data_IF_442282925596
#
_entry.id   IF_442282925596
#
_cell.length_a   1.000
_cell.length_b   1.000
_cell.length_c   1.000
_cell.angle_alpha   90.00
_cell.angle_beta   90.00
_cell.angle_gamma   90.00
#
_symmetry.space_group_name_H-M   'P 1'
#
loop_
_entity.id
_entity.type
_entity.pdbx_description
1 polymer ?
#
# COMPACT_ATOMS: atom_id res chain seq x y z
N UNK A 1 10.34 -5.28 -29.18
CA UNK A 1 9.63 -6.38 -29.86
C UNK A 1 10.48 -6.62 -30.96
N UNK A 2 10.83 -5.91 -31.76
CA UNK A 2 11.60 -6.07 -33.53
C UNK A 2 12.99 -6.50 -33.59
N UNK A 3 13.58 -6.93 -32.34
CA UNK A 3 15.59 -7.04 -32.39
C UNK A 3 15.34 -8.41 -31.81
N UNK A 4 15.93 -9.36 -32.62
CA UNK A 4 16.03 -10.28 -32.13
C UNK A 4 16.40 -11.02 -30.45
N UNK A 5 15.70 -12.05 -30.04
CA UNK A 5 15.98 -12.14 -28.44
C UNK A 5 17.64 -12.38 -28.65
N UNK A 6 18.28 -12.33 -27.44
CA UNK A 6 19.71 -12.46 -26.99
C UNK A 6 20.38 -13.85 -27.41
N UNK A 7 21.12 -14.41 -27.97
CA UNK A 7 21.88 -15.97 -28.16
C UNK A 7 21.34 -16.73 -27.12
N UNK A 8 20.64 -18.00 -27.20
CA UNK A 8 20.66 -18.80 -26.18
C UNK A 8 19.45 -18.61 -25.13
N UNK A 9 18.37 -17.70 -25.86
CA UNK A 9 17.22 -17.22 -25.19
C UNK A 9 16.25 -17.66 -26.71
N UNK A 10 14.96 -18.22 -26.42
CA UNK A 10 13.89 -18.96 -27.31
C UNK A 10 13.14 -17.57 -27.21
N UNK A 11 12.97 -16.91 -26.30
CA UNK A 11 11.76 -15.41 -26.78
C UNK A 11 12.19 -14.28 -25.73
N UNK A 12 12.18 -13.49 -26.06
CA UNK A 12 12.26 -12.05 -24.71
C UNK A 12 11.20 -11.78 -24.30
N UNK A 13 11.34 -11.26 -23.15
CA UNK A 13 10.27 -10.77 -22.15
C UNK A 13 10.22 -9.34 -21.69
N UNK A 14 9.19 -8.70 -22.07
CA UNK A 14 8.62 -7.13 -21.99
C UNK A 14 7.65 -7.12 -20.57
N UNK A 15 8.25 -6.54 -19.91
CA UNK A 15 7.46 -6.07 -18.70
C UNK A 15 6.85 -4.55 -18.90
N UNK A 16 5.39 -4.66 -18.62
CA UNK A 16 4.78 -3.22 -18.78
C UNK A 16 4.62 -2.50 -17.22
N UNK A 17 4.94 -1.96 -16.60
CA UNK A 17 4.27 -1.80 -15.36
C UNK A 17 3.53 -0.29 -15.62
N UNK A 18 2.15 -0.22 -15.06
CA UNK A 18 1.31 0.34 -14.64
C UNK A 18 0.29 0.79 -16.09
N UNK A 19 0.30 -0.57 -16.64
CA UNK A 19 -0.36 -0.82 -18.27
C UNK A 19 -1.86 -0.03 -18.07
N UNK A 20 -2.24 0.18 -16.87
CA UNK A 20 -3.94 0.68 -16.69
C UNK A 20 -3.19 2.67 -17.00
N UNK A 21 -2.53 2.54 -17.13
CA UNK A 21 -1.93 3.99 -17.57
C UNK A 21 -2.62 4.46 -18.87
N UNK A 22 -2.06 3.46 -19.67
CA UNK A 22 -1.77 3.70 -21.34
C UNK A 22 -3.08 4.48 -21.91
N UNK A 23 -3.32 5.21 -22.52
CA UNK A 23 -4.41 5.40 -23.55
C UNK A 23 -4.94 4.31 -24.57
N UNK A 24 -6.14 3.93 -24.70
CA UNK A 24 -6.72 3.04 -25.33
C UNK A 24 -6.30 2.87 -26.51
N UNK A 25 -5.68 3.92 -27.35
CA UNK A 25 -5.07 3.81 -28.61
C UNK A 25 -3.83 3.39 -28.29
N UNK A 26 -3.28 3.70 -27.49
CA UNK A 26 -1.97 3.23 -26.72
C UNK A 26 -1.77 1.27 -26.81
N UNK A 27 -2.71 1.02 -25.84
CA UNK A 27 -3.22 -0.29 -25.83
C UNK A 27 -3.39 -0.79 -26.88
N UNK A 28 -4.41 -0.54 -28.06
CA UNK A 28 -4.47 -1.15 -28.87
C UNK A 28 -3.20 -0.96 -30.35
N UNK A 29 -2.57 -0.18 -30.26
CA UNK A 29 -1.14 -0.17 -30.52
C UNK A 29 -0.21 -1.66 -30.19
N UNK A 30 -0.26 -1.91 -28.93
CA UNK A 30 -0.05 -2.62 -28.18
C UNK A 30 -0.58 -4.20 -28.17
N UNK A 31 -1.58 -4.27 -28.50
CA UNK A 31 -2.15 -5.90 -28.57
C UNK A 31 -1.74 -6.14 -30.09
N UNK A 32 -1.63 -5.37 -30.90
CA UNK A 32 -0.89 -5.58 -32.55
C UNK A 32 -0.16 -5.88 -32.39
N UNK A 33 1.34 -5.29 -31.60
CA UNK A 33 2.43 -5.45 -31.34
C UNK A 33 2.61 -6.96 -30.51
N UNK A 34 1.63 -7.27 -29.57
CA UNK A 34 1.33 -8.40 -28.97
C UNK A 34 1.26 -9.12 -29.77
N UNK A 35 0.76 -9.32 -30.89
CA UNK A 35 0.30 -10.24 -31.73
C UNK A 35 0.93 -10.61 -32.96
N UNK A 36 1.44 -9.99 -33.52
CA UNK A 36 2.53 -9.87 -34.43
C UNK A 36 4.29 -10.71 -33.81
N UNK A 37 3.98 -10.98 -32.53
CA UNK A 37 5.59 -11.20 -32.24
C UNK A 37 5.20 -12.26 -30.92
N UNK A 38 4.13 -12.44 -31.23
CA UNK A 38 3.62 -13.96 -29.87
C UNK A 38 4.63 -15.19 -29.80
N UNK A 39 5.53 -15.15 -31.24
CA UNK A 39 6.71 -16.18 -31.58
C UNK A 39 7.99 -15.86 -30.57
N UNK A 40 8.56 -14.49 -30.69
CA UNK A 40 9.56 -13.94 -30.38
C UNK A 40 9.37 -13.74 -28.72
N UNK A 41 8.72 -13.20 -28.10
CA UNK A 41 8.45 -12.11 -27.27
C UNK A 41 7.01 -13.00 -26.38
N UNK A 42 7.24 -12.37 -24.91
CA UNK A 42 6.26 -12.47 -23.84
C UNK A 42 5.84 -11.28 -23.47
N UNK A 43 4.83 -10.81 -23.28
CA UNK A 43 4.62 -9.57 -22.85
C UNK A 43 4.16 -9.92 -21.02
N UNK A 44 4.33 -9.11 -20.23
CA UNK A 44 4.16 -9.16 -18.67
C UNK A 44 3.44 -8.06 -18.46
N UNK A 45 2.02 -7.52 -17.86
CA UNK A 45 1.68 -6.05 -17.69
C UNK A 45 1.09 -6.69 -16.13
N UNK A 46 1.80 -5.57 -15.51
CA UNK A 46 1.12 -4.73 -14.22
C UNK A 46 0.06 -3.35 -14.31
N UNK A 47 -0.47 -3.92 -13.43
CA UNK A 47 -1.75 -2.93 -13.55
C UNK A 47 -2.47 -3.02 -12.25
N UNK A 48 -3.16 -1.67 -11.34
CA UNK A 48 -4.00 -1.57 -10.59
C UNK A 48 -5.37 -1.92 -10.64
N UNK A 49 -5.48 -1.49 -11.73
CA UNK A 49 -7.52 -1.58 -12.41
C UNK A 49 -7.19 -2.29 -13.87
N UNK A 50 -7.71 -3.54 -13.57
CA UNK A 50 -7.78 -4.60 -14.68
C UNK A 50 -8.77 -4.24 -15.81
N UNK A 51 -9.86 -3.08 -15.31
CA UNK A 51 -10.96 -2.57 -15.60
C UNK A 51 -10.63 -1.56 -16.91
N UNK A 52 -9.49 -0.66 -16.63
CA UNK A 52 -9.11 -0.16 -17.41
C UNK A 52 -8.06 -0.50 -18.42
N UNK A 53 -7.95 -1.71 -18.42
CA UNK A 53 -6.93 -2.66 -19.70
C UNK A 53 -8.12 -3.24 -20.96
N UNK A 54 -8.29 -2.77 -21.90
CA UNK A 54 -8.76 -3.43 -22.81
C UNK A 54 -9.23 -4.60 -23.43
N UNK A 55 -10.39 -5.38 -23.32
CA UNK A 55 -10.78 -6.78 -23.12
C UNK A 55 -10.38 -7.18 -24.33
N UNK A 56 -9.56 -6.66 -25.35
CA UNK A 56 -8.47 -7.67 -26.38
C UNK A 56 -7.22 -8.32 -25.68
N UNK A 57 -6.79 -7.03 -25.05
CA UNK A 57 -5.39 -7.43 -24.37
C UNK A 57 -5.98 -8.58 -23.40
N UNK A 58 -6.85 -8.57 -22.12
CA UNK A 58 -7.34 -9.17 -21.29
C UNK A 58 -7.47 -10.98 -21.64
N UNK A 59 -7.94 -10.76 -22.83
CA UNK A 59 -8.75 -12.13 -23.40
C UNK A 59 -7.19 -12.90 -23.64
N UNK A 60 -6.23 -12.18 -24.02
CA UNK A 60 -5.23 -12.81 -24.78
C UNK A 60 -3.94 -12.85 -23.50
N UNK A 61 -4.54 -12.73 -22.34
CA UNK A 61 -3.35 -12.56 -21.14
C UNK A 61 -3.77 -14.13 -19.97
N UNK A 62 -3.36 -14.29 -19.17
CA UNK A 62 -3.49 -15.16 -18.27
C UNK A 62 -3.74 -14.40 -17.12
N UNK A 63 -4.65 -13.81 -16.45
CA UNK A 63 -5.08 -13.33 -15.45
C UNK A 63 -4.53 -13.61 -14.18
N UNK A 64 -3.32 -12.52 -13.45
CA UNK A 64 -3.31 -13.00 -11.55
C UNK A 64 -3.56 -11.92 -10.86
N UNK A 65 -4.92 -12.48 -10.18
CA UNK A 65 -5.03 -11.43 -8.97
C UNK A 65 -4.25 -11.51 -7.83
N UNK A 66 -3.75 -10.12 -7.50
CA UNK A 66 -2.61 -10.29 -6.22
C UNK A 66 -3.93 -9.63 -5.26
N UNK A 67 -3.82 -9.85 -3.95
CA UNK A 67 -4.75 -9.43 -2.69
C UNK A 67 -3.74 -8.92 -2.04
N UNK A 68 -3.87 -7.47 -1.26
CA UNK A 68 -3.84 -7.24 0.17
C UNK A 68 -2.56 -8.38 0.82
N UNK A 69 -1.30 -8.39 1.63
CA UNK A 69 -0.70 -9.14 2.45
C UNK A 69 -1.94 -9.42 3.52
N UNK A 70 -1.81 -10.71 4.48
CA UNK A 70 -2.09 -11.10 5.87
C UNK A 70 -1.32 -10.04 7.10
N UNK A 71 -1.55 -9.95 7.79
CA UNK A 71 -1.10 -9.13 8.87
C UNK A 71 0.07 -9.75 9.25
N UNK A 72 0.26 -11.04 9.51
CA UNK A 72 1.27 -11.73 9.88
C UNK A 72 2.42 -11.90 9.37
N UNK A 73 2.20 -11.68 7.41
CA UNK A 73 3.16 -11.95 6.81
C UNK A 73 3.85 -10.27 6.99
N UNK A 74 3.18 -9.14 6.86
CA UNK A 74 3.64 -7.51 6.61
C UNK A 74 4.33 -8.11 8.50
N UNK A 75 3.98 -8.45 9.30
CA UNK A 75 4.63 -8.53 10.79
C UNK A 75 5.83 -8.83 10.31
N UNK A 76 5.85 -10.22 9.72
CA UNK A 76 7.43 -10.96 9.47
C UNK A 76 8.40 -10.12 8.84
N UNK A 77 7.82 -9.68 7.71
CA UNK A 77 8.54 -8.74 6.92
C UNK A 77 8.94 -7.40 7.99
N UNK A 78 8.31 -7.04 8.00
CA UNK A 78 8.71 -5.86 9.07
C UNK A 78 9.71 -5.80 10.18
N UNK A 79 9.68 -7.35 10.71
CA UNK A 79 10.61 -7.68 11.92
C UNK A 79 12.32 -8.31 11.56
N UNK A 80 11.94 -8.79 9.85
CA UNK A 80 12.92 -9.55 8.94
C UNK A 80 13.80 -8.22 8.82
N UNK A 81 13.25 -7.41 7.94
CA UNK A 81 13.92 -6.07 7.76
C UNK A 81 14.66 -5.04 8.60
N UNK A 82 13.78 -5.02 10.18
CA UNK A 82 14.36 -4.25 11.46
C UNK A 82 15.57 -4.94 11.64
N UNK A 83 15.38 -6.64 11.80
CA UNK A 83 16.82 -7.00 12.18
C UNK A 83 18.20 -6.76 11.29
N UNK A 84 17.66 -7.23 10.19
CA UNK A 84 18.68 -6.99 9.02
C UNK A 84 19.43 -5.49 9.05
N UNK A 85 18.71 -4.14 9.52
CA UNK A 85 19.03 -2.91 9.35
C UNK A 85 19.98 -2.44 11.04
N UNK A 86 19.68 -3.60 11.88
CA UNK A 86 20.12 -2.99 13.01
C UNK A 86 18.96 -2.11 13.68
N UNK A 87 17.75 -1.99 13.21
CA UNK A 87 16.71 -1.26 14.28
C UNK A 87 16.05 -2.03 15.32
N UNK A 88 16.29 -1.28 16.30
CA UNK A 88 15.34 -1.13 17.44
C UNK A 88 13.61 -1.11 17.84
N UNK A 89 12.82 -2.13 17.46
CA UNK A 89 11.48 -2.41 17.16
C UNK A 89 11.11 -2.88 18.50
N UNK A 90 9.80 -2.55 18.96
CA UNK A 90 9.48 -2.61 19.82
C UNK A 90 8.10 -3.92 19.03
N UNK A 91 7.67 -4.28 20.02
CA UNK A 91 6.44 -5.59 19.04
C UNK A 91 5.28 -4.71 19.06
N UNK A 92 4.64 -3.59 19.69
CA UNK A 92 3.56 -2.80 19.40
C UNK A 92 3.90 -1.87 18.36
N UNK A 93 4.95 -1.85 17.99
CA UNK A 93 5.20 -0.13 16.82
C UNK A 93 5.24 -1.76 15.50
N UNK A 94 5.92 -2.97 16.35
CA UNK A 94 5.43 -3.79 14.70
C UNK A 94 4.16 -4.10 14.37
N UNK A 95 3.34 -4.15 15.26
CA UNK A 95 1.74 -4.31 15.45
C UNK A 95 1.25 -2.67 14.55
N UNK A 96 1.63 -1.86 14.83
CA UNK A 96 1.29 -0.15 14.36
C UNK A 96 1.30 -0.28 12.89
N UNK A 97 3.06 -0.54 12.68
CA UNK A 97 3.19 -0.51 10.99
C UNK A 97 2.26 -1.68 10.19
N UNK A 98 1.80 -2.98 10.80
CA UNK A 98 0.94 -3.62 10.16
C UNK A 98 -0.52 -3.08 9.89
N UNK A 99 -1.06 -2.33 10.40
CA UNK A 99 -2.02 -1.66 11.14
C UNK A 99 -2.49 -0.46 10.16
N UNK A 100 -1.25 0.66 10.04
CA UNK A 100 -1.24 1.66 9.40
C UNK A 100 -1.01 1.15 7.55
N UNK A 101 -0.15 0.17 7.51
CA UNK A 101 0.04 -0.32 6.02
C UNK A 101 -1.05 -0.79 5.14
N UNK A 102 -1.95 -1.38 6.18
CA UNK A 102 -3.18 -2.64 5.55
C UNK A 102 -3.39 -3.24 4.38
N UNK A 103 -1.71 -4.16 4.77
CA UNK A 103 -1.34 -5.09 3.41
C UNK A 103 -0.47 -5.19 2.61
N UNK A 104 -0.25 -3.24 2.90
CA UNK A 104 0.81 -3.08 1.93
C UNK A 104 2.14 -2.90 2.28
N UNK A 105 2.95 -3.62 1.93
CA UNK A 105 4.67 -3.99 2.34
C UNK A 105 5.28 -2.79 2.04
N UNK A 106 5.03 -2.18 0.87
CA UNK A 106 5.57 -0.97 0.50
C UNK A 106 5.81 0.36 1.65
N UNK A 107 4.36 0.64 1.90
CA UNK A 107 3.94 0.97 2.66
C UNK A 107 4.41 1.17 4.53
N UNK A 108 4.37 -0.34 4.82
CA UNK A 108 5.18 -0.74 5.69
C UNK A 108 6.71 -0.30 6.07
N UNK A 109 7.47 -1.18 4.94
CA UNK A 109 8.88 -0.72 4.83
C UNK A 109 9.13 0.99 5.00
N UNK A 110 8.36 1.53 4.21
CA UNK A 110 8.38 3.17 4.29
C UNK A 110 7.94 3.66 5.85
N UNK A 111 7.35 3.22 6.20
CA UNK A 111 6.84 3.58 8.07
C UNK A 111 7.83 3.34 8.96
N UNK A 112 8.34 2.26 8.87
CA UNK A 112 9.44 1.75 9.62
C UNK A 112 10.89 2.25 9.14
N UNK A 113 11.15 2.72 7.91
CA UNK A 113 12.26 3.87 7.49
C UNK A 113 11.55 4.84 8.34
N UNK A 114 10.95 6.08 8.37
CA UNK A 114 10.18 7.30 8.28
C UNK A 114 11.12 7.12 10.15
N UNK A 115 9.85 6.43 10.77
CA UNK A 115 9.71 5.99 12.20
C UNK A 115 11.50 5.95 12.79
N UNK A 116 12.15 4.97 12.07
CA UNK A 116 13.43 4.84 12.49
C UNK A 116 14.17 6.13 12.12
N UNK A 117 14.19 6.92 11.66
CA UNK A 117 15.31 8.39 11.30
C UNK A 117 14.07 9.27 11.92
N UNK A 118 13.68 9.19 12.96
CA UNK A 118 13.02 10.48 13.99
C UNK A 118 13.94 9.56 15.29
N UNK A 119 13.92 8.60 15.65
CA UNK A 119 14.35 7.72 17.13
C UNK A 119 15.43 6.40 16.24
N UNK A 120 16.31 6.03 17.41
CA UNK A 120 16.60 4.84 16.98
C UNK A 120 16.09 3.33 17.40
N UNK A 121 15.20 4.20 18.76
CA UNK A 121 14.40 3.21 19.21
C UNK A 121 12.90 3.42 18.39
N UNK A 122 12.70 2.23 17.66
CA UNK A 122 11.20 2.80 16.91
C UNK A 122 9.92 2.11 18.11
N UNK A 123 9.27 3.45 18.68
CA UNK A 123 8.29 2.72 19.43
C UNK A 123 6.78 2.88 19.13
N UNK A 124 5.56 2.26 19.19
CA UNK A 124 4.07 2.33 18.53
C UNK A 124 3.80 4.03 18.45
N UNK A 125 4.12 4.87 18.84
CA UNK A 125 3.85 6.46 19.72
C UNK A 125 4.35 7.01 18.37
N UNK A 126 5.63 6.49 17.84
CA UNK A 126 6.70 7.33 16.48
C UNK A 126 5.88 6.73 15.58
N UNK A 127 5.87 5.59 15.22
CA UNK A 127 5.09 4.95 14.13
C UNK A 127 3.27 5.78 13.86
N UNK A 128 2.79 5.67 15.07
CA UNK A 128 1.15 6.95 14.66
C UNK A 128 1.74 8.27 14.31
N UNK A 129 2.17 8.60 15.03
CA UNK A 129 2.93 10.54 14.75
C UNK A 129 3.59 10.37 13.49
N UNK A 130 4.58 9.33 13.34
CA UNK A 130 5.06 9.91 11.54
C UNK A 130 3.98 9.20 10.25
N UNK A 131 3.12 8.56 10.32
CA UNK A 131 2.37 8.12 9.56
C UNK A 131 1.21 9.04 9.35
N UNK A 132 0.54 9.98 10.05
CA UNK A 132 -0.55 10.84 10.54
C UNK A 132 -1.93 9.88 10.46
N UNK A 133 -1.53 8.78 11.47
CA UNK A 133 -2.68 7.77 11.73
C UNK A 133 -3.46 7.92 13.09
N UNK A 134 -4.57 7.53 13.34
CA UNK A 134 -4.80 7.71 14.87
C UNK A 134 -4.84 6.07 15.26
N UNK A 135 -4.48 6.13 16.48
CA UNK A 135 -4.39 4.74 17.37
C UNK A 135 -6.20 4.17 17.21
N UNK A 136 -6.12 3.00 17.04
CA UNK A 136 -7.96 2.68 17.33
C UNK A 136 -8.42 2.99 18.18
N UNK A 137 -7.81 3.06 19.61
CA UNK A 137 -8.15 3.42 21.23
C UNK A 137 -8.42 5.05 21.08
N UNK A 138 -7.90 6.00 20.33
CA UNK A 138 -8.11 7.24 20.79
C UNK A 138 -9.11 7.33 19.93
N UNK A 139 -9.63 6.85 18.32
CA UNK A 139 -10.67 6.86 17.41
C UNK A 139 -11.82 6.09 18.10
N UNK A 140 -11.92 5.07 19.19
CA UNK A 140 -12.66 4.48 19.94
C UNK A 140 -13.23 5.50 20.66
N UNK A 141 -12.55 6.34 22.06
CA UNK A 141 -12.59 7.19 22.52
C UNK A 141 -13.40 8.27 22.65
N UNK A 142 -13.08 8.92 21.12
CA UNK A 142 -13.27 9.70 20.51
C UNK A 142 -14.76 9.86 19.94
N UNK A 143 -15.23 8.49 19.79
CA UNK A 143 -17.02 7.87 19.46
C UNK A 143 -17.51 7.87 20.47
N UNK A 144 -16.80 7.10 21.60
CA UNK A 144 -18.02 7.24 23.12
C UNK A 144 -18.21 9.11 23.54
N UNK A 145 -17.12 9.57 22.84
CA UNK A 145 -17.00 11.05 24.07
C UNK A 145 -18.55 11.91 22.97
N UNK A 146 -18.47 10.82 21.30
CA UNK A 146 -19.23 11.74 20.65
C UNK A 146 -21.14 11.21 20.90
N UNK A 147 -21.23 10.40 21.74
CA UNK A 147 -22.08 9.34 21.94
C UNK A 147 -22.54 9.96 23.44
N UNK A 148 -21.58 10.03 24.22
CA UNK A 148 -22.06 10.16 25.51
C UNK A 148 -21.72 11.55 26.41
N UNK A 149 -20.93 11.89 26.36
CA UNK A 149 -20.46 13.53 26.04
C UNK A 149 -20.74 14.51 26.23
N UNK A 150 -21.57 14.44 24.83
CA UNK A 150 -22.22 15.79 23.93
C UNK A 150 -20.97 16.61 23.08
N UNK A 151 -21.63 17.50 23.12
CA UNK A 151 -20.83 18.64 21.49
C UNK A 151 -19.37 18.70 22.08
N UNK A 152 -19.93 19.49 22.94
CA UNK A 152 -17.74 20.37 23.63
C UNK A 152 -16.69 18.94 23.94
N UNK A 153 -16.82 18.25 24.54
CA UNK A 153 -15.92 17.19 25.01
C UNK A 153 -15.46 16.55 23.71
N UNK A 154 -16.83 15.68 22.65
CA UNK A 154 -16.25 15.48 21.44
C UNK A 154 -15.40 16.02 20.40
N UNK A 155 -15.55 17.84 20.45
CA UNK A 155 -14.89 18.54 19.63
C UNK A 155 -13.54 18.99 20.13
N UNK A 156 -13.32 18.72 21.51
CA UNK A 156 -11.82 19.49 22.07
C UNK A 156 -11.05 17.63 21.89
N UNK A 157 -11.65 16.71 21.92
CA UNK A 157 -11.00 15.48 21.63
C UNK A 157 -10.56 15.34 20.31
N UNK A 158 -11.64 15.51 19.29
CA UNK A 158 -11.19 16.17 17.82
C UNK A 158 -10.05 16.79 17.62
N UNK A 159 -9.98 18.29 18.47
CA UNK A 159 -8.71 18.94 17.74
C UNK A 159 -7.55 18.14 18.47
N UNK A 160 -7.63 17.68 19.79
CA UNK A 160 -6.57 17.17 20.52
C UNK A 160 -6.17 15.79 19.67
N UNK A 161 -6.79 15.39 18.92
CA UNK A 161 -6.46 14.19 17.69
C UNK A 161 -5.73 14.48 16.62
N UNK A 162 -6.44 15.58 15.98
CA UNK A 162 -5.54 16.36 14.39
C UNK A 162 -4.89 17.34 15.09
N UNK A 163 -4.54 17.47 16.18
CA UNK A 163 -3.07 18.12 16.61
C UNK A 163 -2.00 17.60 16.46
N UNK A 164 -2.51 16.12 17.55
CA UNK A 164 -1.43 15.20 18.27
C UNK A 164 -0.78 14.53 17.17
N UNK A 165 -1.58 13.92 16.12
CA UNK A 165 -1.39 13.35 14.92
C UNK A 165 -1.12 13.53 13.56
N UNK A 166 -1.09 15.71 13.55
CA UNK A 166 -1.22 16.44 12.03
C UNK A 166 -1.93 15.51 11.48
N UNK A 167 -2.98 15.54 11.63
CA UNK A 167 -4.32 14.90 10.52
C UNK A 167 -5.13 16.10 9.76
N UNK A 168 -5.48 15.72 9.10
CA UNK A 168 -6.82 16.42 8.52
C UNK A 168 -8.01 15.85 8.69
N UNK A 169 -8.94 17.01 8.66
CA UNK A 169 -10.35 16.03 8.95
C UNK A 169 -10.57 15.14 8.09
N UNK A 170 -10.17 15.14 6.97
CA UNK A 170 -11.02 14.37 5.66
C UNK A 170 -9.86 12.93 6.52
N UNK A 171 -8.54 13.11 6.78
CA UNK A 171 -7.99 11.65 6.78
C UNK A 171 -8.50 10.47 7.96
N UNK A 172 -9.24 11.60 9.47
CA UNK A 172 -9.19 11.26 10.28
C UNK A 172 -11.10 10.29 9.77
N UNK A 173 -12.03 11.16 8.54
CA UNK A 173 -13.10 10.64 8.01
C UNK A 173 -12.65 8.90 7.48
N UNK A 174 -11.61 9.08 6.84
CA UNK A 174 -11.29 7.99 6.29
C UNK A 174 -11.03 6.71 6.96
N UNK A 175 -9.96 7.11 8.88
CA UNK A 175 -9.58 6.18 9.30
C UNK A 175 -11.22 5.17 10.36
N UNK A 176 -12.13 6.21 9.98
CA UNK A 176 -13.23 5.93 11.02
C UNK A 176 -14.03 4.55 10.60
N UNK A 177 -14.45 4.20 9.70
CA UNK A 177 -14.49 3.09 9.19
C UNK A 177 -13.96 1.71 10.09
N UNK A 178 -12.46 1.70 10.24
CA UNK A 178 -11.72 1.10 10.54
C UNK A 178 -11.65 1.23 12.19
N UNK A 179 -12.23 1.63 12.95
CA UNK A 179 -12.44 1.85 14.72
C UNK A 179 -13.21 0.87 14.86
N UNK A 180 -14.86 0.49 14.27
CA UNK A 180 -15.54 0.31 14.73
C UNK A 180 -16.07 -1.16 14.37
N UNK A 181 -15.04 -1.84 13.90
CA UNK A 181 -14.81 -3.44 14.12
C UNK A 181 -14.59 -4.14 15.30
#
# INVERSE_FOLDING_TARGET
ARTAPVPGTSFKVIFLDEADALTPDAQGALRRIMEQNAQTCRFILSCNYSSKIIEPIQSRCAVFRFRPLADDQVRSMVVSVAGEEDIKLDSDAADAIVHVSLGDLRKAITSLQVASSMDEHVTREIVYETTATAPPEELHRFFLACREDGFQPARRRLRGLLDRFGLAGTDLINQLPRGLG
#
